data_IF_674161892567
#
_entry.id   IF_674161892567
#
_cell.length_a   1.000
_cell.length_b   1.000
_cell.length_c   1.000
_cell.angle_alpha   90.00
_cell.angle_beta   90.00
_cell.angle_gamma   90.00
#
_symmetry.space_group_name_H-M   'P 1'
#
loop_
_entity.id
_entity.type
_entity.pdbx_description
1 polymer ?
#
# COMPACT_ATOMS: atom_id res chain seq x y z
N UNK A 1 10.16 -2.58 0.30
CA UNK A 1 11.84 -2.71 -0.22
C UNK A 1 11.97 -2.19 -1.42
N UNK A 2 13.04 -1.39 -1.70
CA UNK A 2 13.82 -0.71 -2.97
C UNK A 2 14.75 -2.16 -3.52
N UNK A 3 15.11 -2.29 -3.35
CA UNK A 3 15.86 -3.72 -3.89
C UNK A 3 14.86 -4.66 -4.29
N UNK A 4 14.68 -5.05 -5.59
CA UNK A 4 14.56 -6.34 -5.85
C UNK A 4 14.39 -7.37 -5.48
N UNK A 5 15.57 -8.08 -4.92
CA UNK A 5 15.95 -9.40 -4.56
C UNK A 5 15.01 -9.26 -2.78
N UNK A 6 15.05 -8.21 -2.56
CA UNK A 6 14.79 -7.79 -0.98
C UNK A 6 12.70 -8.10 -0.88
N UNK A 7 12.62 -7.59 -2.54
CA UNK A 7 11.02 -7.41 -2.52
C UNK A 7 10.31 -8.34 -3.21
N UNK A 8 10.75 -9.31 -4.01
CA UNK A 8 10.13 -10.48 -4.70
C UNK A 8 9.97 -11.56 -3.86
N UNK A 9 10.43 -12.02 -2.76
CA UNK A 9 10.34 -12.50 -2.24
C UNK A 9 9.05 -12.65 -1.16
N UNK A 10 8.99 -11.51 -0.61
CA UNK A 10 7.63 -10.49 0.17
C UNK A 10 6.62 -10.68 -0.98
N UNK A 11 6.69 -10.11 -2.26
CA UNK A 11 5.58 -10.02 -2.58
C UNK A 11 4.97 -11.59 -2.80
N UNK A 12 5.90 -12.47 -3.19
CA UNK A 12 5.60 -13.97 -3.36
C UNK A 12 4.86 -14.18 -2.30
N UNK A 13 5.42 -14.18 -1.07
CA UNK A 13 4.60 -14.53 0.60
C UNK A 13 3.07 -14.61 0.20
N UNK A 14 3.00 -12.76 0.01
CA UNK A 14 1.86 -12.85 -0.24
C UNK A 14 0.47 -12.61 -1.08
N UNK A 15 0.87 -13.17 -2.51
CA UNK A 15 0.64 -13.98 -3.40
C UNK A 15 0.19 -15.41 -2.75
N UNK A 16 0.83 -15.90 -2.22
CA UNK A 16 1.06 -17.10 -1.30
C UNK A 16 -0.46 -17.11 -0.29
N UNK A 17 -0.73 -15.87 0.30
CA UNK A 17 -1.31 -15.93 1.34
C UNK A 17 -3.02 -15.24 0.50
N UNK A 18 -3.18 -15.13 -0.47
CA UNK A 18 -3.89 -15.13 -0.53
C UNK A 18 -4.65 -16.42 -1.41
N UNK A 19 -4.09 -16.94 -1.88
CA UNK A 19 -4.25 -18.53 -2.10
C UNK A 19 -4.65 -19.18 -1.19
N UNK A 20 -3.61 -19.09 0.13
CA UNK A 20 -3.93 -19.75 0.98
C UNK A 20 -5.85 -19.12 1.60
N UNK A 21 -6.18 -18.34 1.39
CA UNK A 21 -7.43 -17.71 1.87
C UNK A 21 -8.45 -18.06 1.06
N UNK A 22 -7.81 -18.61 -0.13
CA UNK A 22 -8.64 -19.05 -1.31
C UNK A 22 -9.22 -17.65 -2.18
N UNK A 23 -8.48 -16.59 -2.23
CA UNK A 23 -8.07 -15.86 -2.98
C UNK A 23 -7.97 -16.03 -4.28
N UNK A 24 -7.86 -15.29 -5.01
CA UNK A 24 -7.13 -15.55 -7.11
C UNK A 24 -6.10 -14.04 -6.96
N UNK A 25 -5.45 -14.23 -6.94
CA UNK A 25 -4.37 -13.45 -6.78
C UNK A 25 -3.74 -12.99 -8.60
N UNK A 26 -4.37 -12.05 -8.64
CA UNK A 26 -4.47 -11.16 -10.55
C UNK A 26 -2.71 -11.06 -10.89
N UNK A 27 -1.79 -10.19 -10.01
CA UNK A 27 -0.62 -9.11 -10.78
C UNK A 27 -0.74 -8.46 -9.25
N UNK A 28 0.53 -7.84 -9.74
CA UNK A 28 1.21 -6.58 -9.37
C UNK A 28 1.34 -5.68 -10.33
N UNK A 29 0.93 -4.03 -9.83
CA UNK A 29 1.13 -3.39 -10.37
C UNK A 29 1.99 -2.30 -10.19
N UNK A 30 3.59 -1.62 -10.41
CA UNK A 30 4.24 -0.72 -9.83
C UNK A 30 3.07 0.67 -10.11
N UNK A 31 3.02 1.78 -9.14
CA UNK A 31 2.30 2.41 -8.96
C UNK A 31 3.07 3.35 -9.74
N UNK A 32 2.28 4.17 -10.82
CA UNK A 32 3.30 5.14 -11.53
C UNK A 32 3.69 6.27 -10.90
N UNK A 33 4.95 7.11 -10.05
CA UNK A 33 5.08 7.87 -9.96
C UNK A 33 6.14 8.82 -10.55
N UNK A 34 6.29 10.07 -10.23
CA UNK A 34 6.85 11.47 -10.25
C UNK A 34 7.91 11.83 -8.83
N UNK A 35 8.93 11.58 -8.91
CA UNK A 35 9.83 11.55 -7.30
C UNK A 35 11.11 12.73 -7.77
N UNK A 36 10.65 13.45 -8.62
CA UNK A 36 11.62 14.12 -9.27
C UNK A 36 11.36 15.60 -8.11
N UNK A 37 10.00 15.59 -7.50
CA UNK A 37 9.91 17.03 -6.22
C UNK A 37 10.21 17.06 -4.89
N UNK A 38 11.12 15.54 -5.00
CA UNK A 38 11.26 15.17 -3.33
C UNK A 38 12.48 15.66 -2.76
N UNK A 39 12.72 16.08 -1.45
CA UNK A 39 13.55 16.18 -0.84
C UNK A 39 14.20 15.11 -0.55
N UNK A 40 16.21 15.19 -0.30
CA UNK A 40 16.86 14.07 -0.22
C UNK A 40 16.15 12.50 1.05
N UNK A 41 15.73 13.59 2.24
CA UNK A 41 15.15 12.73 3.05
C UNK A 41 14.03 11.63 2.84
N UNK A 42 13.16 12.48 1.99
CA UNK A 42 11.88 11.64 1.83
C UNK A 42 12.43 10.82 0.46
N UNK A 43 13.01 11.06 -0.32
CA UNK A 43 13.49 9.94 -1.45
C UNK A 43 14.35 8.85 -1.14
N UNK A 44 15.48 9.07 -0.37
CA UNK A 44 16.01 7.40 0.32
C UNK A 44 15.14 6.90 1.76
N UNK A 45 14.18 7.70 2.07
CA UNK A 45 13.40 6.53 2.17
C UNK A 45 12.18 6.01 1.90
N UNK A 46 12.41 6.53 0.50
CA UNK A 46 11.05 5.85 -0.05
C UNK A 46 10.82 4.75 -0.70
N UNK A 47 9.38 3.88 0.02
CA UNK A 47 9.32 2.44 -0.66
C UNK A 47 9.44 2.32 -1.89
N UNK A 48 9.37 1.19 -2.24
CA UNK A 48 8.91 0.41 -3.70
C UNK A 48 7.31 0.55 -3.84
N UNK A 49 6.58 1.68 -4.65
CA UNK A 49 4.99 1.57 -4.26
C UNK A 49 4.51 0.29 -5.41
N UNK A 50 3.95 -0.50 -4.78
CA UNK A 50 3.19 -1.22 -5.65
C UNK A 50 1.75 -1.87 -5.15
N UNK A 51 0.57 -2.04 -6.07
CA UNK A 51 -0.86 -2.47 -5.61
C UNK A 51 -1.02 -3.88 -5.88
N UNK A 52 -1.52 -4.14 -5.29
CA UNK A 52 -1.82 -6.00 -5.64
C UNK A 52 -3.42 -5.79 -5.61
N UNK A 53 -3.30 -6.83 -6.83
CA UNK A 53 -4.69 -7.19 -7.86
C UNK A 53 -5.19 -8.39 -7.45
N UNK A 54 -6.36 -8.65 -6.84
CA UNK A 54 -7.12 -9.97 -5.98
C UNK A 54 -8.39 -10.01 -6.53
N UNK A 55 -8.59 -11.23 -7.19
CA UNK A 55 -10.11 -11.16 -7.85
C UNK A 55 -11.26 -11.61 -6.73
N UNK A 56 -11.86 -11.18 -6.87
CA UNK A 56 -13.22 -11.47 -6.00
C UNK A 56 -14.09 -12.53 -6.59
N UNK A 57 -14.34 -13.63 -6.03
CA UNK A 57 -14.65 -14.63 -6.73
C UNK A 57 -16.11 -14.79 -6.50
N UNK A 58 -16.74 -15.37 -7.50
CA UNK A 58 -18.20 -15.17 -8.01
C UNK A 58 -19.09 -15.80 -7.13
N UNK A 59 -18.61 -17.05 -5.89
CA UNK A 59 -19.72 -16.92 -4.81
C UNK A 59 -19.35 -16.31 -3.97
N UNK A 60 -18.62 -15.40 -3.74
CA UNK A 60 -18.45 -14.25 -2.59
C UNK A 60 -19.56 -13.20 -2.96
N UNK A 61 -20.97 -13.54 -2.29
CA UNK A 61 -21.71 -12.38 -2.76
C UNK A 61 -21.80 -11.43 -2.30
N UNK A 62 -21.02 -11.53 -0.61
CA UNK A 62 -21.21 -10.40 0.56
C UNK A 62 -19.99 -9.82 0.66
N UNK A 63 -20.39 -8.64 -0.03
CA UNK A 63 -19.11 -7.28 -0.06
C UNK A 63 -18.24 -7.72 1.44
N UNK A 64 -18.36 -7.80 2.85
CA UNK A 64 -18.02 -7.66 3.60
C UNK A 64 -17.45 -9.05 4.25
N UNK A 65 -18.26 -9.93 3.29
CA UNK A 65 -17.26 -11.59 3.46
C UNK A 65 -16.13 -11.02 2.80
N UNK A 66 -15.91 -10.20 2.06
CA UNK A 66 -14.51 -10.33 1.06
C UNK A 66 -13.66 -9.13 1.49
N UNK A 67 -13.69 -8.06 2.08
CA UNK A 67 -13.31 -7.28 2.90
C UNK A 67 -12.66 -8.13 4.58
N UNK A 68 -13.51 -8.93 4.91
CA UNK A 68 -12.69 -9.88 6.13
C UNK A 68 -11.83 -10.19 5.43
N UNK A 69 -11.49 -11.40 4.67
CA UNK A 69 -10.62 -12.09 3.89
C UNK A 69 -9.44 -11.66 3.52
N UNK A 70 -9.72 -10.20 3.01
CA UNK A 70 -8.58 -9.54 3.05
C UNK A 70 -7.87 -8.94 3.80
N UNK A 71 -8.88 -8.20 4.85
CA UNK A 71 -8.01 -8.08 6.05
C UNK A 71 -7.36 -9.28 6.35
N UNK A 72 -7.79 -10.65 6.82
CA UNK A 72 -7.29 -11.73 7.17
C UNK A 72 -5.70 -11.81 6.55
N UNK A 73 -5.82 -11.97 5.27
CA UNK A 73 -4.45 -11.85 4.25
C UNK A 73 -3.56 -10.39 4.31
N UNK A 74 -4.06 -9.51 4.70
CA UNK A 74 -3.52 -8.53 5.21
C UNK A 74 -2.59 -8.77 7.03
N UNK A 75 -2.91 -9.62 8.05
CA UNK A 75 -2.71 -9.65 9.21
C UNK A 75 -1.56 -10.67 8.60
N UNK A 76 -1.88 -11.83 8.00
CA UNK A 76 -1.17 -12.88 7.67
C UNK A 76 0.30 -12.53 7.32
N UNK A 77 0.00 -11.95 5.96
CA UNK A 77 1.34 -11.50 5.60
C UNK A 77 2.15 -10.94 6.67
N UNK A 78 1.82 -9.61 6.87
CA UNK A 78 2.14 -9.27 7.88
C UNK A 78 3.14 -9.63 8.81
N UNK A 79 2.11 -10.47 9.74
CA UNK A 79 3.00 -11.61 10.76
C UNK A 79 4.47 -12.11 10.23
N UNK A 80 3.69 -12.97 9.07
CA UNK A 80 4.73 -13.88 8.57
C UNK A 80 6.70 -12.88 8.13
N UNK A 81 6.03 -11.42 7.13
CA UNK A 81 6.69 -10.71 6.61
C UNK A 81 8.20 -10.35 7.68
N UNK A 82 7.25 -10.02 9.09
CA UNK A 82 7.87 -9.47 10.11
C UNK A 82 8.76 -10.31 10.71
N UNK A 83 9.07 -11.54 10.23
CA UNK A 83 10.08 -12.64 11.37
C UNK A 83 10.84 -12.88 10.33
N UNK A 84 10.59 -12.66 8.91
CA UNK A 84 11.48 -12.93 7.47
C UNK A 84 12.72 -11.88 7.16
N UNK A 85 11.61 -10.58 6.85
CA UNK A 85 12.43 -9.40 6.90
C UNK A 85 13.07 -8.31 8.03
N UNK A 86 14.40 -7.84 8.04
CA UNK A 86 14.79 -6.93 9.00
C UNK A 86 13.85 -5.76 9.01
N UNK A 87 13.77 -5.32 10.43
CA UNK A 87 12.70 -3.41 10.35
C UNK A 87 12.64 -2.65 9.55
N UNK A 88 14.02 -2.44 9.16
CA UNK A 88 14.75 -1.68 8.58
C UNK A 88 14.26 -1.78 6.72
N UNK A 89 13.68 -2.95 6.18
CA UNK A 89 13.24 -3.24 5.24
C UNK A 89 12.00 -3.67 4.95
N UNK A 90 10.82 -3.19 5.77
CA UNK A 90 9.69 -3.40 6.03
C UNK A 90 8.82 -3.60 4.80
N UNK A 91 7.87 -4.19 4.94
CA UNK A 91 7.04 -3.91 4.00
C UNK A 91 4.81 -3.41 4.29
N UNK A 92 4.70 -2.68 3.81
CA UNK A 92 3.62 -1.92 4.41
C UNK A 92 2.60 -2.01 3.60
N UNK A 93 1.50 -2.15 3.94
CA UNK A 93 -0.40 -2.19 3.74
C UNK A 93 -0.60 -1.09 3.79
N UNK A 94 -0.49 0.09 2.85
CA UNK A 94 -0.95 1.54 3.05
C UNK A 94 -3.00 0.86 3.09
N UNK A 95 -3.15 0.08 2.00
CA UNK A 95 -4.73 -0.09 2.55
C UNK A 95 -5.02 -1.82 1.77
N UNK A 96 -5.65 -2.63 2.58
CA UNK A 96 -6.01 -3.68 1.33
C UNK A 96 -7.84 -4.00 1.48
N UNK A 97 -8.05 -3.40 0.50
CA UNK A 97 -9.65 -3.05 0.61
C UNK A 97 -10.16 -3.18 -0.92
N UNK A 98 -11.50 -3.79 -1.22
CA UNK A 98 -12.17 -3.62 -2.23
C UNK A 98 -12.93 -2.09 -2.66
N UNK A 99 -12.87 -1.50 -1.22
CA UNK A 99 -13.90 -0.58 -1.56
C UNK A 99 -12.66 1.06 -1.16
N UNK A 100 -11.26 0.89 -0.34
CA UNK A 100 -11.00 2.30 0.05
C UNK A 100 -9.70 1.85 -0.58
N UNK A 101 -9.30 3.26 -1.41
CA UNK A 101 -7.66 2.80 -1.31
C UNK A 101 -7.13 3.77 -0.62
N UNK A 102 -5.81 4.09 -0.15
CA UNK A 102 -5.58 4.99 0.32
C UNK A 102 -3.65 5.14 0.02
N UNK A 103 -3.69 6.76 -0.93
CA UNK A 103 -2.14 7.22 -1.41
C UNK A 103 -1.80 8.18 -0.25
N UNK A 104 -0.61 7.78 0.27
CA UNK A 104 0.08 8.65 1.31
C UNK A 104 1.65 8.07 0.93
N UNK A 105 2.28 9.77 1.42
CA UNK A 105 3.69 9.67 1.60
C UNK A 105 4.45 10.71 2.50
N UNK A 106 5.68 10.43 2.34
CA UNK A 106 6.24 11.78 3.25
C UNK A 106 6.30 12.79 1.67
N UNK A 107 5.13 13.46 1.73
CA UNK A 107 4.69 14.79 1.00
C UNK A 107 4.12 15.80 1.52
N UNK A 108 4.28 17.48 0.76
CA UNK A 108 3.66 17.86 1.48
C UNK A 108 2.30 17.91 0.90
N UNK A 109 1.13 18.88 0.89
CA UNK A 109 -0.53 18.73 0.63
C UNK A 109 -0.05 18.79 -0.96
N UNK A 110 0.32 19.80 -1.45
CA UNK A 110 0.50 20.26 -2.79
C UNK A 110 1.53 19.05 -3.81
N UNK A 111 2.23 18.00 -2.81
CA UNK A 111 3.02 16.98 -3.87
C UNK A 111 2.37 15.90 -4.03
N UNK A 112 1.00 15.60 -3.30
CA UNK A 112 0.09 14.61 -3.40
C UNK A 112 -0.18 14.17 -4.59
N UNK A 113 -0.62 14.88 -5.63
CA UNK A 113 -1.14 14.89 -7.03
C UNK A 113 0.24 14.86 -7.63
N UNK A 114 0.80 15.63 -7.48
CA UNK A 114 2.18 15.58 -8.57
C UNK A 114 3.24 14.12 -8.26
N UNK A 115 3.18 13.99 -7.00
CA UNK A 115 3.97 12.63 -6.86
C UNK A 115 2.89 11.35 -7.66
N UNK A 116 2.13 11.14 -7.10
CA UNK A 116 1.06 9.96 -7.67
C UNK A 116 0.24 10.40 -8.75
N UNK A 117 0.75 9.70 -10.41
CA UNK A 117 -0.02 9.83 -10.90
C UNK A 117 -1.35 9.70 -11.64
N UNK A 118 -1.47 8.58 -11.16
CA UNK A 118 -3.13 8.22 -10.68
C UNK A 118 -3.78 9.05 -10.14
N UNK A 119 -3.41 10.00 -9.71
CA UNK A 119 -4.28 10.87 -8.46
C UNK A 119 -4.95 11.90 -9.95
N UNK A 120 -4.00 11.57 -11.04
CA UNK A 120 -4.61 12.90 -12.39
C UNK A 120 -5.31 12.50 -13.27
N UNK A 121 -5.88 11.10 -13.65
CA UNK A 121 -6.08 10.31 -14.16
C UNK A 121 -7.63 10.87 -13.85
N UNK A 122 -8.67 11.12 -14.74
CA UNK A 122 -10.09 11.10 -15.06
C UNK A 122 -10.75 10.05 -14.83
N UNK A 123 -10.07 8.74 -14.94
CA UNK A 123 -11.09 7.69 -14.42
C UNK A 123 -10.96 7.16 -12.70
N UNK A 124 -10.39 8.00 -12.64
CA UNK A 124 -9.98 7.98 -10.43
C UNK A 124 -11.16 8.91 -9.98
N UNK A 125 -12.62 8.04 -10.16
CA UNK A 125 -13.79 8.64 -9.73
C UNK A 125 -14.01 8.30 -8.03
N UNK A 126 -14.46 9.01 -6.59
CA UNK A 126 -15.10 8.73 -5.94
C UNK A 126 -16.03 9.37 -5.63
N UNK A 127 -16.79 8.72 -4.58
CA UNK A 127 -18.22 9.33 -3.79
C UNK A 127 -17.63 9.78 -2.76
N UNK A 128 -16.08 9.62 -1.82
CA UNK A 128 -15.87 9.82 -0.72
C UNK A 128 -14.20 9.90 -0.82
N UNK A 129 -13.81 11.53 -0.64
CA UNK A 129 -12.29 11.35 0.14
C UNK A 129 -12.42 12.27 1.46
N UNK A 130 -10.80 11.37 1.66
CA UNK A 130 -10.58 12.07 3.14
C UNK A 130 -8.81 12.36 3.08
N UNK A 131 -8.46 13.66 3.65
CA UNK A 131 -7.11 14.17 3.57
C UNK A 131 -6.47 14.50 5.36
N UNK A 132 -5.17 14.32 5.34
CA UNK A 132 -4.51 14.16 6.32
C UNK A 132 -3.28 15.10 5.98
N UNK A 133 -2.89 15.87 6.80
CA UNK A 133 -1.56 16.18 7.05
C UNK A 133 -0.68 16.32 8.25
N UNK A 134 -0.02 15.76 8.51
CA UNK A 134 0.69 15.53 9.64
C UNK A 134 2.60 16.81 9.97
N UNK A 135 2.25 17.25 10.84
CA UNK A 135 3.47 17.63 11.61
C UNK A 135 4.14 17.02 12.64
N UNK A 136 5.74 16.58 12.30
CA UNK A 136 6.20 15.22 12.96
C UNK A 136 7.30 16.40 13.96
N UNK A 137 7.34 16.01 15.14
CA UNK A 137 8.49 16.25 15.71
C UNK A 137 9.56 15.65 15.97
N UNK A 138 9.52 14.82 14.93
CA UNK A 138 10.73 13.50 14.53
C UNK A 138 11.35 13.83 12.89
N UNK A 139 12.29 13.80 13.57
CA UNK A 139 13.65 14.06 12.15
C UNK A 139 13.84 12.72 11.60
N UNK A 140 13.23 11.55 12.04
CA UNK A 140 13.23 10.38 10.94
C UNK A 140 12.60 10.23 10.00
N UNK A 141 13.03 10.02 8.50
CA UNK A 141 12.22 10.05 7.28
C UNK A 141 10.67 8.52 7.30
N UNK A 142 9.98 8.34 7.70
CA UNK A 142 8.93 7.09 7.86
C UNK A 142 7.79 6.98 6.85
N UNK A 143 7.55 6.52 5.50
CA UNK A 143 6.57 6.91 4.40
C UNK A 143 4.90 5.86 5.70
N UNK A 144 5.13 4.98 5.74
CA UNK A 144 4.37 4.31 6.76
C UNK A 144 3.50 4.87 7.32
N UNK A 145 4.13 5.70 8.21
CA UNK A 145 3.70 6.83 9.49
C UNK A 145 3.10 7.85 9.53
N UNK A 146 2.83 8.42 7.72
CA UNK A 146 1.64 8.83 6.75
C UNK A 146 0.18 8.60 7.58
N UNK A 147 -0.62 9.52 7.54
CA UNK A 147 -2.05 9.57 7.43
C UNK A 147 -2.95 9.59 5.93
N UNK A 148 -3.87 9.03 5.87
CA UNK A 148 -4.91 8.21 6.50
C UNK A 148 -4.44 6.69 7.06
N UNK A 149 -4.72 6.34 8.28
CA UNK A 149 -4.75 4.77 8.50
C UNK A 149 -6.03 4.12 7.88
N UNK A 150 -5.98 2.93 8.17
CA UNK A 150 -6.98 2.18 7.26
C UNK A 150 -8.67 2.04 7.91
N UNK A 151 -8.49 2.49 9.23
CA UNK A 151 -9.83 3.12 10.27
C UNK A 151 -9.69 4.11 10.83
N UNK A 152 -10.58 4.99 11.00
CA UNK A 152 -10.59 6.25 12.01
C UNK A 152 -11.31 5.57 12.86
#
# INVERSE_FOLDING_TARGET
PQDEQLREPGERNIAEKDQEEGLTFLGWRTVPVDDTMLGNAAKTAMPYIRQLFIKREENCTDNLQFERKLYVVRKRAEKELAKQIPIDQSFYFASLSSRTIVYKGMLTTEQVNQFYLDLCDHDFETAIALFHSRFSTNTFPSWERAHPNRYM
#
